data_IF_929142853273
#
_entry.id   IF_929142853273
#
_cell.length_a   1.000
_cell.length_b   1.000
_cell.length_c   1.000
_cell.angle_alpha   90.00
_cell.angle_beta   90.00
_cell.angle_gamma   90.00
#
_symmetry.space_group_name_H-M   'P 1'
#
loop_
_entity.id
_entity.type
_entity.pdbx_description
1 polymer ?
#
# COMPACT_ATOMS: atom_id res chain seq x y z
N UNK A 1 -1.98 15.38 22.47
CA UNK A 1 -1.41 16.25 21.77
C UNK A 1 0.26 15.28 22.37
N UNK A 2 1.22 15.00 21.67
CA UNK A 2 2.52 14.35 22.53
C UNK A 2 3.58 15.47 21.63
N UNK A 3 4.49 15.83 22.37
CA UNK A 3 6.07 16.84 22.59
C UNK A 3 6.93 16.59 21.64
N UNK A 4 6.37 15.39 21.42
CA UNK A 4 7.93 14.54 20.30
C UNK A 4 8.53 14.27 21.32
N UNK A 5 8.77 14.19 22.54
CA UNK A 5 10.09 13.76 23.40
C UNK A 5 9.15 13.37 24.55
N UNK A 6 9.28 11.92 24.21
CA UNK A 6 8.75 10.99 25.43
C UNK A 6 9.38 10.70 26.72
N UNK A 7 8.99 11.88 27.66
CA UNK A 7 10.05 11.78 28.83
C UNK A 7 8.50 11.27 30.39
N UNK A 8 7.31 10.75 29.92
CA UNK A 8 7.02 10.44 30.97
C UNK A 8 6.87 8.62 30.77
N UNK A 9 7.75 7.51 31.69
CA UNK A 9 7.91 6.23 31.85
C UNK A 9 8.10 5.57 30.95
N UNK A 10 7.81 5.35 30.00
CA UNK A 10 8.55 4.68 28.75
C UNK A 10 9.65 4.58 28.09
N UNK A 11 11.25 4.52 28.60
CA UNK A 11 11.89 5.28 28.24
C UNK A 11 12.73 3.72 27.02
N UNK A 12 12.19 2.75 27.01
CA UNK A 12 12.37 2.03 25.75
C UNK A 12 11.21 1.65 24.77
N UNK A 13 11.27 1.82 23.64
CA UNK A 13 10.46 1.75 22.11
C UNK A 13 9.61 0.57 22.18
N UNK A 14 10.09 -0.54 22.51
CA UNK A 14 9.52 -1.87 22.63
C UNK A 14 8.34 -1.97 23.76
N UNK A 15 8.78 -1.45 25.44
CA UNK A 15 8.05 -1.26 26.13
C UNK A 15 6.62 -0.33 26.18
N UNK A 16 6.63 0.72 24.81
CA UNK A 16 5.56 1.45 24.39
C UNK A 16 4.64 0.81 22.81
N UNK A 17 5.58 0.34 22.38
CA UNK A 17 4.74 -1.05 21.36
C UNK A 17 4.14 -2.03 22.09
N UNK A 18 4.26 -2.82 23.76
CA UNK A 18 4.06 -3.40 24.07
C UNK A 18 2.86 -2.58 24.53
N UNK A 19 3.10 -1.69 25.38
CA UNK A 19 1.90 -0.71 25.74
C UNK A 19 0.47 -0.67 24.75
N UNK A 20 0.86 0.03 24.05
CA UNK A 20 0.20 -0.14 22.80
C UNK A 20 -0.87 -0.44 22.23
N UNK A 21 -0.13 -2.58 21.84
CA UNK A 21 -0.91 -3.31 22.05
C UNK A 21 -2.09 -3.71 22.99
N UNK A 22 -1.31 -3.96 24.30
CA UNK A 22 -2.25 -4.04 25.45
C UNK A 22 -3.40 -3.13 25.42
N UNK A 23 -3.17 -1.60 25.14
CA UNK A 23 -4.69 -0.75 24.55
C UNK A 23 -5.16 -0.53 23.35
N UNK A 24 -4.24 -1.47 22.41
CA UNK A 24 -5.80 -1.90 21.38
C UNK A 24 -6.43 -3.38 21.47
N UNK A 25 -6.01 -4.16 22.40
CA UNK A 25 -6.77 -5.54 22.86
C UNK A 25 -8.19 -5.18 23.52
N UNK A 26 -7.36 -3.86 24.25
CA UNK A 26 -9.08 -3.21 24.78
C UNK A 26 -9.38 -2.32 24.24
N UNK A 27 -9.77 -2.55 22.84
CA UNK A 27 -10.50 -1.52 22.13
C UNK A 27 -10.32 0.04 22.08
N UNK A 28 -9.21 0.66 22.48
CA UNK A 28 -8.43 1.54 22.03
C UNK A 28 -7.33 1.97 21.14
N UNK A 29 -7.57 2.30 19.83
CA UNK A 29 -7.10 2.57 19.10
C UNK A 29 -6.17 3.79 19.18
N UNK A 30 -4.86 3.79 18.32
CA UNK A 30 -3.81 4.92 18.73
C UNK A 30 -3.24 5.57 16.85
N UNK A 31 -3.86 6.73 17.16
CA UNK A 31 -3.27 7.88 15.89
C UNK A 31 -1.91 9.02 16.39
N UNK A 32 -1.39 8.56 15.43
CA UNK A 32 -0.22 9.44 15.96
C UNK A 32 0.20 11.00 14.62
N UNK A 33 -0.40 12.33 15.23
CA UNK A 33 -0.71 12.84 14.11
C UNK A 33 1.00 14.25 14.51
N UNK A 34 2.20 14.04 13.59
CA UNK A 34 2.81 14.90 14.00
C UNK A 34 2.62 16.34 13.11
N UNK A 35 3.65 17.72 13.63
CA UNK A 35 3.05 18.81 12.98
C UNK A 35 4.25 19.68 12.60
N UNK A 36 4.62 20.16 12.04
CA UNK A 36 6.26 21.23 11.81
C UNK A 36 6.74 21.22 10.41
N UNK A 37 7.80 21.83 10.14
CA UNK A 37 8.78 21.64 8.88
C UNK A 37 9.83 21.12 8.58
N UNK A 38 10.11 20.07 9.40
CA UNK A 38 11.99 20.09 10.08
C UNK A 38 12.05 17.82 10.43
N UNK A 39 13.24 17.61 10.14
CA UNK A 39 13.23 15.98 10.79
C UNK A 39 12.71 15.25 11.33
N UNK A 40 12.05 14.31 11.18
CA UNK A 40 10.71 13.54 11.73
C UNK A 40 11.16 12.42 11.77
N UNK A 41 11.01 11.76 12.85
CA UNK A 41 10.76 10.36 13.40
C UNK A 41 9.35 9.60 12.85
N UNK A 42 9.34 9.67 11.44
CA UNK A 42 8.75 9.17 10.41
C UNK A 42 7.95 7.61 11.10
N UNK A 43 9.08 6.89 10.75
CA UNK A 43 9.04 6.09 11.01
C UNK A 43 8.55 5.20 12.06
N UNK A 44 9.26 5.77 13.58
CA UNK A 44 8.22 6.09 14.96
C UNK A 44 7.33 6.67 14.83
N UNK A 45 6.64 7.20 14.37
CA UNK A 45 5.42 7.81 14.36
C UNK A 45 4.58 6.22 13.24
N UNK A 46 4.96 5.96 12.64
CA UNK A 46 4.23 4.82 11.75
C UNK A 46 4.31 3.90 12.98
N UNK A 47 5.34 3.08 13.03
CA UNK A 47 5.42 1.94 14.30
C UNK A 47 4.46 2.41 15.25
N UNK A 48 4.74 3.30 15.91
CA UNK A 48 3.55 3.35 16.80
C UNK A 48 2.39 3.45 16.74
N UNK A 49 1.84 3.67 15.37
CA UNK A 49 -0.07 3.86 14.99
C UNK A 49 -0.20 2.72 14.50
N UNK A 50 0.45 1.85 13.81
CA UNK A 50 0.15 0.55 12.88
C UNK A 50 0.53 -0.54 14.19
N UNK A 51 1.12 -0.44 15.73
CA UNK A 51 0.65 -1.46 16.43
C UNK A 51 -0.50 -0.89 17.64
N UNK A 52 -0.92 0.15 17.08
CA UNK A 52 -1.92 0.75 17.84
C UNK A 52 -3.08 0.97 16.69
N UNK A 53 -3.11 -0.01 16.02
CA UNK A 53 -4.17 -0.09 14.72
C UNK A 53 -4.58 1.40 14.20
N UNK A 54 -4.10 2.65 14.26
CA UNK A 54 -4.30 3.73 14.02
C UNK A 54 -3.34 3.91 12.56
N UNK A 55 -3.65 5.32 12.41
CA UNK A 55 -2.87 6.18 11.59
C UNK A 55 -2.12 7.15 11.80
N UNK A 56 -0.76 6.93 10.86
CA UNK A 56 -0.05 8.23 11.52
C UNK A 56 0.27 9.24 10.33
N UNK A 57 0.14 10.14 10.73
CA UNK A 57 0.25 11.49 9.60
C UNK A 57 0.75 12.52 9.92
N UNK A 58 1.94 13.09 8.86
CA UNK A 58 2.43 14.61 9.06
C UNK A 58 1.82 15.66 8.46
N UNK A 59 2.15 16.35 9.34
CA UNK A 59 0.67 18.37 8.78
C UNK A 59 1.76 19.21 8.74
N UNK A 60 2.53 19.30 7.60
CA UNK A 60 3.40 20.75 7.37
C UNK A 60 2.51 21.86 6.85
N UNK A 61 1.58 21.01 5.75
CA UNK A 61 0.71 22.65 5.19
C UNK A 61 -0.48 22.18 5.45
N UNK A 62 -1.33 23.39 5.71
CA UNK A 62 -2.56 23.81 5.66
C UNK A 62 -3.82 22.39 4.81
N UNK A 63 -3.39 22.29 3.45
CA UNK A 63 -4.30 21.34 2.93
C UNK A 63 -4.07 19.58 3.52
N UNK A 64 -2.45 19.76 3.64
CA UNK A 64 -2.64 18.01 4.28
C UNK A 64 -3.22 18.44 5.71
N UNK A 65 -3.19 19.43 6.28
CA UNK A 65 -4.28 19.36 7.34
C UNK A 65 -5.38 19.21 7.37
N UNK A 66 -5.93 19.79 6.47
CA UNK A 66 -7.58 19.58 5.81
C UNK A 66 -7.76 17.97 5.41
N UNK A 67 -6.71 17.69 4.41
CA UNK A 67 -7.02 16.44 4.35
C UNK A 67 -7.03 15.00 5.29
N UNK A 68 -6.17 15.32 6.68
CA UNK A 68 -6.10 14.25 7.58
C UNK A 68 -7.21 14.53 8.56
N UNK A 69 -7.72 15.98 8.75
CA UNK A 69 -8.41 16.17 9.96
C UNK A 69 -10.05 16.80 9.47
N UNK A 70 -10.43 16.83 7.96
CA UNK A 70 -11.10 17.04 8.02
C UNK A 70 -12.24 16.04 6.68
N UNK A 71 -11.08 15.75 5.92
CA UNK A 71 -11.92 15.11 4.75
C UNK A 71 -11.40 13.11 4.63
N UNK A 72 -10.34 12.68 5.49
CA UNK A 72 -9.94 11.14 6.38
C UNK A 72 -10.37 11.05 7.55
N UNK A 73 -10.60 11.90 8.46
CA UNK A 73 -10.59 12.08 10.08
C UNK A 73 -11.33 10.82 10.50
N UNK A 74 -12.87 11.08 9.82
CA UNK A 74 -13.71 9.89 10.04
C UNK A 74 -12.98 8.24 9.50
N UNK A 75 -12.89 8.07 8.31
CA UNK A 75 -12.11 6.71 8.40
C UNK A 75 -11.25 6.36 9.09
N UNK A 76 -10.43 7.35 9.47
CA UNK A 76 -9.08 6.99 11.15
C UNK A 76 -9.94 6.65 12.11
N UNK A 77 -11.01 7.20 12.36
CA UNK A 77 -11.51 6.98 13.58
C UNK A 77 -12.54 5.93 13.78
N UNK A 78 -12.99 4.77 12.75
CA UNK A 78 -13.78 3.77 12.86
C UNK A 78 -13.48 2.88 12.05
N UNK A 79 -12.82 1.80 12.22
CA UNK A 79 -12.53 0.54 11.30
C UNK A 79 -13.69 -0.19 10.86
N UNK A 80 -13.88 -0.74 9.76
CA UNK A 80 -14.95 -1.44 9.26
C UNK A 80 -14.69 -2.84 9.54
N UNK A 81 -13.16 -2.86 8.90
CA UNK A 81 -12.70 -4.64 8.99
C UNK A 81 -11.38 -4.25 9.73
N UNK A 82 -11.45 -5.20 10.52
CA UNK A 82 -9.98 -5.35 11.04
C UNK A 82 -8.90 -6.71 10.63
N UNK A 83 -7.90 -6.71 10.55
CA UNK A 83 -7.05 -7.85 10.51
C UNK A 83 -7.27 -8.35 8.85
N UNK A 84 -7.19 -6.96 8.15
CA UNK A 84 -7.23 -7.19 6.82
C UNK A 84 -5.85 -7.56 6.24
N UNK A 85 -6.18 -9.04 6.00
CA UNK A 85 -4.99 -9.48 4.70
C UNK A 85 -5.51 -9.97 3.73
N UNK A 86 -4.34 -9.48 2.63
CA UNK A 86 -4.45 -9.83 0.90
C UNK A 86 -3.75 -10.41 0.26
N UNK A 87 -4.23 -11.59 -0.47
CA UNK A 87 -3.30 -12.43 -1.22
C UNK A 87 -3.98 -12.98 -2.46
N UNK A 88 -2.66 -12.30 -3.61
CA UNK A 88 -2.75 -12.77 -4.94
C UNK A 88 -2.13 -13.48 -5.42
N UNK A 89 -3.23 -14.53 -6.44
CA UNK A 89 -2.50 -16.09 -6.71
C UNK A 89 -2.51 -15.58 -8.63
N UNK A 90 -1.67 -15.77 -9.09
CA UNK A 90 -1.54 -15.54 -10.55
C UNK A 90 -1.53 -16.77 -10.97
N UNK A 91 -2.61 -16.67 -12.30
CA UNK A 91 -2.54 -18.14 -12.84
C UNK A 91 -1.50 -18.34 -13.66
N UNK A 92 -0.79 -19.75 -13.61
CA UNK A 92 0.82 -19.87 -13.77
C UNK A 92 0.53 -19.96 -15.20
N UNK A 93 -0.61 -20.40 -15.96
CA UNK A 93 -1.53 -20.65 -17.59
C UNK A 93 -1.21 -19.14 -18.36
N UNK A 94 -0.98 -17.87 -17.37
CA UNK A 94 -1.46 -16.77 -18.15
C UNK A 94 -0.30 -16.09 -17.80
N UNK A 95 0.22 -15.97 -16.78
CA UNK A 95 1.01 -14.64 -15.85
C UNK A 95 2.25 -15.89 -15.76
N UNK A 96 3.61 -15.52 -16.73
CA UNK A 96 4.90 -16.08 -16.30
C UNK A 96 5.66 -16.04 -14.60
N UNK A 97 6.06 -13.88 -14.88
CA UNK A 97 6.49 -13.51 -13.63
C UNK A 97 5.46 -12.41 -13.49
N UNK A 98 5.18 -12.38 -11.77
CA UNK A 98 5.20 -10.89 -11.79
C UNK A 98 5.52 -10.52 -9.93
N UNK A 99 5.04 -8.75 -9.92
CA UNK A 99 6.32 -8.37 -8.62
C UNK A 99 5.08 -6.97 -8.18
N UNK A 100 5.06 -7.07 -7.16
CA UNK A 100 4.18 -5.89 -6.75
C UNK A 100 4.99 -4.48 -6.52
N UNK A 101 4.53 -4.05 -7.16
CA UNK A 101 5.50 -2.76 -7.34
C UNK A 101 4.68 -1.54 -6.83
N UNK A 102 3.48 -1.76 -5.93
CA UNK A 102 2.87 -0.27 -4.97
C UNK A 102 1.74 -0.99 -4.27
N UNK A 103 2.05 -1.10 -2.82
CA UNK A 103 1.89 -1.43 -1.73
C UNK A 103 2.87 -1.93 -0.82
N UNK A 104 3.79 -1.52 -0.67
CA UNK A 104 4.72 -2.58 0.29
C UNK A 104 4.85 -2.59 1.84
N UNK A 105 4.65 -1.56 2.43
CA UNK A 105 4.41 -1.24 3.96
C UNK A 105 3.66 -2.23 4.63
N UNK A 106 2.84 -3.19 3.81
CA UNK A 106 1.69 -4.14 4.55
C UNK A 106 1.62 -5.78 3.67
N UNK A 107 3.22 -5.66 2.85
CA UNK A 107 3.62 -7.16 2.63
C UNK A 107 3.13 -8.47 3.56
N UNK A 108 2.23 -9.52 3.16
CA UNK A 108 2.32 -10.15 4.25
C UNK A 108 3.10 -11.63 3.68
N UNK A 109 3.67 -12.22 4.52
CA UNK A 109 4.39 -13.82 4.37
C UNK A 109 3.10 -14.82 3.69
N UNK A 110 3.44 -15.54 2.56
CA UNK A 110 2.40 -16.44 2.23
C UNK A 110 2.02 -17.31 3.65
N UNK A 111 3.07 -17.72 4.34
CA UNK A 111 2.56 -18.54 5.27
C UNK A 111 1.66 -17.98 6.20
N UNK A 112 1.53 -16.76 6.69
CA UNK A 112 1.01 -16.00 6.98
C UNK A 112 -0.72 -15.73 6.83
N UNK A 113 -0.84 -16.08 5.74
CA UNK A 113 -2.34 -15.30 5.30
C UNK A 113 -3.63 -16.36 5.95
N UNK A 114 -3.18 -17.70 6.81
CA UNK A 114 -4.35 -18.61 7.31
C UNK A 114 -3.98 -18.14 8.98
N UNK A 115 -2.92 -17.20 9.61
CA UNK A 115 -2.83 -17.34 10.73
C UNK A 115 -3.70 -16.43 11.57
N UNK A 116 -4.80 -16.63 11.85
CA UNK A 116 -5.59 -15.61 12.90
C UNK A 116 -5.10 -14.89 13.45
N UNK A 117 -3.72 -15.69 14.67
CA UNK A 117 -2.73 -14.90 15.12
C UNK A 117 -1.90 -13.63 14.86
N UNK A 118 -1.62 -13.96 13.29
CA UNK A 118 -0.82 -12.83 12.65
C UNK A 118 -1.60 -11.61 12.32
N UNK A 119 -1.34 -10.52 13.33
CA UNK A 119 -1.87 -9.20 12.68
C UNK A 119 -1.74 -8.84 11.80
N UNK A 120 -3.31 -7.61 10.91
CA UNK A 120 -2.33 -7.61 9.48
C UNK A 120 -2.93 -5.97 9.41
N UNK A 121 -3.54 -5.31 8.37
CA UNK A 121 -3.93 -4.01 8.08
C UNK A 121 -4.97 -3.89 8.30
N UNK A 122 -5.78 -2.87 9.13
CA UNK A 122 -7.35 -2.30 9.13
C UNK A 122 -7.47 -1.43 8.21
N UNK A 123 -8.85 -1.23 7.74
CA UNK A 123 -9.90 -0.54 6.89
C UNK A 123 -10.56 -0.10 7.36
N UNK A 124 -10.55 1.88 7.50
CA UNK A 124 -11.24 2.47 7.50
C UNK A 124 -12.29 2.72 6.82
N UNK A 125 -13.71 3.43 7.41
CA UNK A 125 -14.69 3.99 6.95
C UNK A 125 -14.41 4.68 5.30
N UNK A 126 -14.42 4.43 3.88
CA UNK A 126 -14.09 5.61 3.06
C UNK A 126 -12.85 5.21 2.63
N UNK A 127 -11.53 4.80 3.06
CA UNK A 127 -10.53 3.90 2.73
C UNK A 127 -10.81 3.55 1.71
N UNK A 128 -9.35 3.81 0.25
CA UNK A 128 -9.28 2.85 -0.52
C UNK A 128 -7.95 1.99 -0.38
N UNK A 129 -7.64 0.66 -0.58
CA UNK A 129 -5.95 0.16 -0.65
C UNK A 129 -5.96 0.00 -2.33
N UNK A 130 -5.08 0.33 -2.86
CA UNK A 130 -4.26 0.08 -4.06
C UNK A 130 -3.36 -1.03 -4.14
N UNK A 131 -3.25 -1.89 -4.86
CA UNK A 131 -2.13 -2.73 -5.13
C UNK A 131 -1.78 -2.73 -6.63
N UNK A 132 -0.63 -2.81 -7.04
CA UNK A 132 -0.27 -2.54 -8.04
C UNK A 132 0.46 -3.97 -8.41
N UNK A 133 0.69 -4.47 -9.37
CA UNK A 133 1.56 -5.77 -9.80
C UNK A 133 1.93 -5.35 -11.22
N UNK A 134 3.06 -5.22 -11.35
CA UNK A 134 3.75 -5.89 -12.51
C UNK A 134 3.53 -7.26 -13.17
N UNK A 135 3.32 -7.90 -14.13
CA UNK A 135 3.21 -9.20 -14.62
C UNK A 135 3.65 -9.22 -16.17
N UNK A 136 4.74 -10.38 -15.99
CA UNK A 136 4.97 -11.10 -17.41
C UNK A 136 4.42 -12.03 -18.12
N UNK A 137 3.65 -11.91 -18.99
CA UNK A 137 2.40 -12.95 -19.75
C UNK A 137 3.39 -14.41 -20.07
N UNK A 138 2.76 -15.35 -20.41
CA UNK A 138 3.38 -16.69 -20.75
C UNK A 138 3.87 -16.42 -21.84
N UNK A 139 5.35 -16.36 -22.59
CA UNK A 139 5.49 -16.29 -23.63
C UNK A 139 5.79 -14.87 -24.67
N UNK A 140 5.77 -14.19 -23.25
CA UNK A 140 6.08 -12.64 -23.65
C UNK A 140 8.18 -12.86 -24.04
N UNK A 141 8.50 -12.18 -24.70
CA UNK A 141 9.92 -11.67 -25.02
C UNK A 141 10.70 -10.79 -23.92
N UNK A 142 9.73 -10.33 -22.85
CA UNK A 142 10.29 -9.46 -21.41
C UNK A 142 10.37 -10.56 -20.34
N UNK A 143 9.85 -11.97 -20.70
CA UNK A 143 10.44 -12.80 -19.56
C UNK A 143 11.61 -13.07 -19.55
N UNK A 144 12.04 -12.93 -18.38
CA UNK A 144 13.63 -12.49 -17.37
C UNK A 144 14.31 -13.89 -16.87
N UNK A 145 13.25 -14.79 -16.03
CA UNK A 145 13.38 -16.44 -16.14
C UNK A 145 13.54 -17.22 -17.31
N UNK A 146 14.43 -18.32 -17.00
CA UNK A 146 13.93 -19.41 -17.69
C UNK A 146 12.69 -20.54 -17.38
N UNK A 147 12.68 -21.06 -17.78
CA UNK A 147 11.34 -21.97 -17.41
C UNK A 147 12.24 -23.09 -16.37
N UNK A 148 11.65 -23.56 -15.21
CA UNK A 148 12.17 -24.70 -14.58
C UNK A 148 12.33 -26.04 -15.57
N UNK A 149 13.60 -26.43 -14.47
CA UNK A 149 13.84 -27.91 -15.80
C UNK A 149 13.12 -28.80 -15.34
N UNK A 150 13.00 -28.92 -14.12
CA UNK A 150 12.24 -30.01 -13.25
C UNK A 150 11.01 -29.55 -12.58
N UNK A 151 10.27 -28.63 -13.22
CA UNK A 151 8.78 -28.37 -12.44
C UNK A 151 8.50 -28.41 -13.85
N UNK A 152 7.49 -28.94 -14.46
CA UNK A 152 6.34 -29.51 -15.54
C UNK A 152 5.25 -28.08 -14.79
N UNK A 153 5.05 -26.88 -15.99
CA UNK A 153 4.18 -26.52 -15.81
C UNK A 153 2.52 -26.98 -15.88
N UNK A 154 1.96 -27.45 -15.24
CA UNK A 154 0.87 -28.84 -15.02
C UNK A 154 -0.52 -27.09 -15.62
N UNK A 155 -0.60 -27.04 -16.36
CA UNK A 155 -1.76 -26.50 -16.66
C UNK A 155 -3.15 -26.46 -16.98
N UNK A 156 -3.82 -26.82 -15.28
CA UNK A 156 -5.11 -27.46 -15.58
C UNK A 156 -6.43 -26.64 -16.09
N UNK A 157 -6.18 -25.11 -16.09
CA UNK A 157 -6.75 -23.94 -16.29
C UNK A 157 -7.62 -23.86 -17.83
N UNK A 158 -8.83 -23.78 -18.09
CA UNK A 158 -9.12 -23.64 -19.56
C UNK A 158 -10.06 -22.21 -19.16
N UNK A 159 -9.31 -21.64 -18.21
CA UNK A 159 -9.75 -20.36 -17.64
C UNK A 159 -9.21 -18.71 -18.50
N UNK A 160 -9.83 -17.74 -18.95
CA UNK A 160 -9.44 -16.90 -19.11
C UNK A 160 -9.04 -15.76 -17.83
N UNK A 161 -8.70 -16.61 -17.09
CA UNK A 161 -8.50 -16.39 -14.92
C UNK A 161 -7.15 -15.00 -15.84
N UNK A 162 -6.73 -14.44 -15.24
CA UNK A 162 -5.27 -13.58 -14.96
C UNK A 162 -4.79 -13.99 -13.70
N UNK A 163 -5.82 -14.44 -12.46
CA UNK A 163 -5.36 -14.64 -11.29
C UNK A 163 -6.73 -14.46 -10.68
N UNK A 164 -6.56 -15.49 -9.10
CA UNK A 164 -7.33 -15.23 -7.99
C UNK A 164 -7.12 -14.29 -6.73
N UNK A 165 -8.22 -13.59 -6.40
CA UNK A 165 -7.53 -12.59 -5.38
C UNK A 165 -8.55 -13.30 -3.75
N UNK A 166 -7.43 -12.81 -2.98
CA UNK A 166 -7.92 -14.08 -1.20
C UNK A 166 -7.96 -12.36 -0.34
N UNK A 167 -9.20 -11.90 0.25
CA UNK A 167 -9.28 -11.25 1.05
C UNK A 167 -9.55 -11.90 2.61
N UNK A 168 -9.04 -12.01 3.57
CA UNK A 168 -9.58 -12.41 4.76
C UNK A 168 -9.70 -11.06 5.73
N UNK A 169 -11.05 -11.14 6.78
CA UNK A 169 -11.03 -9.84 7.44
C UNK A 169 -11.96 -10.34 8.50
N UNK A 170 -11.60 -9.61 9.94
CA UNK A 170 -12.41 -9.28 11.06
C UNK A 170 -13.64 -8.30 10.39
N UNK A 171 -14.35 -8.96 11.13
CA UNK A 171 -15.82 -7.09 11.28
C UNK A 171 -15.54 -6.96 12.34
N UNK A 172 -15.63 -5.42 12.71
CA UNK A 172 -15.44 -4.86 14.31
C UNK A 172 -16.29 -5.54 15.33
N UNK A 173 -15.35 -6.22 16.51
CA UNK A 173 -15.52 -6.49 17.74
C UNK A 173 -16.01 -7.85 17.53
N UNK A 174 -15.31 -8.98 16.08
CA UNK A 174 -15.61 -10.26 15.77
C UNK A 174 -14.11 -10.54 15.68
N UNK A 175 -13.63 -11.85 16.28
CA UNK A 175 -12.96 -12.84 16.43
C UNK A 175 -12.57 -13.33 15.43
N UNK A 176 -13.47 -14.06 14.36
CA UNK A 176 -13.70 -14.78 13.60
C UNK A 176 -13.55 -14.21 12.07
N UNK A 177 -12.69 -14.60 11.43
CA UNK A 177 -12.17 -13.84 9.76
C UNK A 177 -13.24 -14.23 8.77
N UNK A 178 -13.61 -13.56 8.14
CA UNK A 178 -14.69 -14.01 7.02
C UNK A 178 -13.39 -13.74 5.34
N UNK A 179 -13.93 -14.66 4.36
CA UNK A 179 -12.96 -15.12 3.33
C UNK A 179 -13.69 -14.48 2.66
N UNK A 180 -13.13 -13.32 1.47
CA UNK A 180 -13.65 -13.29 0.16
C UNK A 180 -12.82 -13.61 -0.67
N UNK A 181 -13.10 -14.58 -1.65
CA UNK A 181 -12.57 -15.09 -2.86
C UNK A 181 -13.25 -14.28 -4.10
N UNK A 182 -12.55 -13.60 -4.90
CA UNK A 182 -12.78 -13.46 -6.41
C UNK A 182 -11.74 -13.64 -7.38
N UNK A 183 -11.96 -14.70 -8.64
CA UNK A 183 -11.13 -14.38 -9.43
C UNK A 183 -11.09 -13.23 -11.05
N UNK A 184 -10.12 -12.89 -11.01
CA UNK A 184 -9.93 -11.93 -12.29
C UNK A 184 -9.28 -11.91 -13.16
N UNK A 185 -9.83 -11.55 -14.62
CA UNK A 185 -9.56 -11.59 -16.02
C UNK A 185 -8.58 -10.48 -16.27
N UNK A 186 -7.92 -10.40 -17.69
CA UNK A 186 -7.42 -9.57 -18.16
C UNK A 186 -8.57 -8.61 -18.54
N UNK A 187 -9.49 -8.05 -18.46
CA UNK A 187 -10.55 -7.26 -18.69
C UNK A 187 -10.44 -5.88 -18.47
N UNK A 188 -10.13 -5.05 -19.18
CA UNK A 188 -10.08 -3.32 -19.31
C UNK A 188 -9.72 -2.10 -19.74
N UNK A 189 -10.08 -1.64 -20.19
CA UNK A 189 -9.16 -0.46 -20.12
C UNK A 189 -9.01 0.65 -18.81
N UNK A 190 -7.75 0.52 -18.52
CA UNK A 190 -7.84 1.12 -16.95
C UNK A 190 -8.30 2.65 -16.96
N UNK A 191 -9.12 2.85 -15.67
CA UNK A 191 -9.67 4.14 -15.65
C UNK A 191 -8.19 5.43 -14.80
N UNK A 192 -8.73 6.87 -15.24
CA UNK A 192 -7.66 7.81 -15.31
C UNK A 192 -6.80 7.45 -13.66
N UNK A 193 -7.69 7.13 -12.50
CA UNK A 193 -6.92 6.65 -11.60
C UNK A 193 -5.97 5.91 -11.16
N UNK A 194 -6.34 4.61 -12.23
CA UNK A 194 -5.25 3.54 -12.32
C UNK A 194 -4.06 3.75 -12.78
N UNK A 195 -4.23 4.96 -13.97
CA UNK A 195 -3.01 4.79 -15.11
C UNK A 195 -2.62 5.92 -14.01
N UNK A 196 -2.89 7.09 -12.77
CA UNK A 196 -2.11 7.59 -11.94
C UNK A 196 -1.76 7.20 -10.87
N UNK A 197 -2.27 5.80 -10.22
CA UNK A 197 -1.62 5.04 -9.11
C UNK A 197 -0.13 4.56 -9.65
N UNK A 198 -0.83 4.13 -11.29
CA UNK A 198 0.81 3.48 -12.12
C UNK A 198 1.82 4.40 -11.94
N UNK A 199 1.42 5.41 -12.19
CA UNK A 199 2.86 6.75 -12.57
C UNK A 199 3.82 7.48 -11.15
N UNK A 200 2.62 7.00 -10.12
CA UNK A 200 3.04 7.46 -8.96
C UNK A 200 4.08 5.54 -8.84
N UNK A 201 3.46 4.87 -8.55
CA UNK A 201 4.33 3.51 -8.34
C UNK A 201 5.71 3.68 -9.34
N UNK A 202 5.80 4.09 -10.65
CA UNK A 202 6.60 4.30 -11.21
C UNK A 202 7.73 5.16 -10.64
N UNK A 203 7.29 6.77 -10.51
CA UNK A 203 7.92 7.28 -9.70
C UNK A 203 8.62 6.84 -8.42
N UNK A 204 7.79 6.21 -7.61
CA UNK A 204 8.36 5.71 -6.44
C UNK A 204 9.63 4.98 -6.46
N UNK A 205 9.43 3.79 -7.56
CA UNK A 205 10.24 3.10 -8.35
C UNK A 205 11.96 3.74 -8.74
N UNK A 206 11.76 4.99 -9.42
CA UNK A 206 12.70 6.00 -9.45
C UNK A 206 13.75 6.15 -8.42
N UNK A 207 12.81 7.02 -7.75
CA UNK A 207 13.47 7.28 -6.47
C UNK A 207 14.10 6.40 -5.84
N UNK A 208 14.07 4.68 -6.06
CA UNK A 208 14.80 3.85 -4.97
C UNK A 208 16.11 3.10 -6.11
N UNK A 209 16.12 3.68 -7.26
CA UNK A 209 16.75 3.94 -8.54
C UNK A 209 16.61 1.96 -8.97
N UNK A 210 15.29 1.59 -8.86
CA UNK A 210 14.92 -0.08 -9.45
C UNK A 210 15.34 -0.63 -10.49
N UNK A 211 15.79 -1.92 -10.20
CA UNK A 211 16.25 -2.28 -11.53
C UNK A 211 16.08 -2.65 -12.94
N UNK A 212 14.66 -2.80 -12.72
CA UNK A 212 13.45 -3.02 -13.47
C UNK A 212 12.65 -2.43 -14.60
N UNK A 213 13.15 -0.74 -14.55
CA UNK A 213 12.27 0.14 -15.09
C UNK A 213 13.32 0.02 -16.32
N UNK A 214 14.03 -0.76 -17.20
CA UNK A 214 14.59 -0.43 -18.18
C UNK A 214 14.64 1.21 -19.17
N UNK A 215 14.17 1.49 -19.96
CA UNK A 215 13.75 2.56 -20.35
C UNK A 215 12.88 3.79 -19.60
N UNK A 216 12.23 3.13 -19.33
CA UNK A 216 11.00 4.01 -18.74
C UNK A 216 11.77 5.01 -17.12
N UNK A 217 11.82 6.43 -17.71
CA UNK A 217 12.06 7.88 -17.33
C UNK A 217 11.11 8.27 -16.39
N UNK A 218 11.85 9.37 -16.15
CA UNK A 218 11.31 10.23 -15.46
C UNK A 218 10.05 11.46 -15.65
N UNK A 219 10.37 11.18 -17.22
CA UNK A 219 9.44 11.84 -18.52
C UNK A 219 8.00 11.17 -18.43
N UNK A 220 8.57 9.71 -18.50
CA UNK A 220 6.98 8.65 -18.49
C UNK A 220 6.09 9.17 -17.35
N UNK A 221 7.03 8.88 -16.07
CA UNK A 221 5.95 9.18 -15.46
C UNK A 221 5.22 10.49 -15.45
N UNK A 222 6.49 11.75 -15.21
CA UNK A 222 5.14 13.42 -15.49
C UNK A 222 4.15 12.74 -16.50
N UNK A 223 4.42 12.76 -17.79
CA UNK A 223 3.43 12.12 -18.90
C UNK A 223 2.56 11.63 -18.86
N UNK A 224 2.78 10.44 -18.04
CA UNK A 224 1.40 9.13 -17.89
C UNK A 224 0.46 10.18 -16.36
N UNK A 225 1.03 10.57 -15.05
CA UNK A 225 0.56 11.36 -14.52
C UNK A 225 -0.14 12.48 -14.99
N UNK A 226 0.65 13.32 -15.64
CA UNK A 226 0.04 14.51 -16.17
C UNK A 226 -1.50 14.33 -17.29
N UNK A 227 -1.55 12.91 -18.01
CA UNK A 227 -2.72 12.74 -19.12
C UNK A 227 -4.02 11.95 -17.84
N UNK A 228 -3.51 11.56 -16.63
CA UNK A 228 -4.72 10.81 -16.17
C UNK A 228 -4.73 11.69 -14.57
N UNK A 229 -4.44 13.18 -14.77
CA UNK A 229 -4.35 13.61 -13.62
C UNK A 229 -6.57 13.95 -12.95
N UNK A 230 -6.53 13.56 -13.70
CA UNK A 230 -8.33 13.79 -13.23
C UNK A 230 -8.84 15.04 -12.43
N UNK A 231 -9.89 14.66 -11.72
CA UNK A 231 -10.34 16.01 -10.80
C UNK A 231 -9.43 16.11 -9.89
N UNK A 232 -8.81 17.16 -9.30
CA UNK A 232 -7.77 17.24 -8.20
C UNK A 232 -8.10 18.74 -7.50
N UNK A 233 -9.50 18.92 -6.50
CA UNK A 233 -10.02 19.45 -5.78
C UNK A 233 -9.59 20.17 -4.84
N UNK A 234 -8.09 19.11 -4.68
CA UNK A 234 -7.01 20.33 -3.34
C UNK A 234 -6.18 19.96 -3.81
N UNK A 235 -5.70 19.75 -4.96
CA UNK A 235 -4.30 19.96 -5.54
C UNK A 235 -3.05 18.63 -5.35
N UNK A 236 -3.39 17.91 -4.70
CA UNK A 236 -2.47 16.97 -3.86
C UNK A 236 -1.97 16.30 -5.68
N UNK A 237 -2.69 16.05 -6.55
CA UNK A 237 -2.29 15.38 -8.18
C UNK A 237 -1.29 16.29 -8.93
N UNK A 238 -1.93 17.52 -8.80
CA UNK A 238 -0.78 18.58 -8.80
C UNK A 238 0.45 18.92 -8.38
N UNK A 239 0.46 19.03 -7.30
CA UNK A 239 1.76 18.29 -6.53
C UNK A 239 2.46 17.53 -6.73
N UNK A 240 2.27 16.34 -6.88
CA UNK A 240 2.52 15.07 -6.92
C UNK A 240 3.72 15.40 -8.29
N UNK A 241 2.42 15.91 -9.54
CA UNK A 241 3.46 15.94 -10.73
C UNK A 241 4.62 16.87 -10.68
N UNK A 242 4.48 18.25 -9.70
CA UNK A 242 5.29 19.09 -9.23
C UNK A 242 6.36 18.30 -8.37
N UNK A 243 6.50 17.65 -7.55
CA UNK A 243 7.47 16.66 -7.00
C UNK A 243 8.53 15.65 -8.51
N UNK A 244 7.76 15.23 -9.18
CA UNK A 244 8.06 14.48 -10.11
C UNK A 244 9.10 15.36 -10.92
N UNK A 245 8.93 16.54 -11.27
CA UNK A 245 9.77 17.67 -12.01
C UNK A 245 11.01 17.81 -11.09
N UNK A 246 10.25 18.32 -10.02
CA UNK A 246 11.99 18.07 -8.83
C UNK A 246 12.93 17.50 -9.03
N UNK A 247 12.26 15.75 -8.31
CA UNK A 247 13.63 14.84 -8.42
C UNK A 247 13.99 14.55 -9.66
N UNK A 248 13.31 14.82 -11.42
CA UNK A 248 14.20 14.96 -12.20
C UNK A 248 14.77 15.79 -12.45
N UNK A 249 14.52 17.34 -11.88
CA UNK A 249 15.62 18.10 -11.99
C UNK A 249 17.39 17.85 -10.90
N UNK A 250 16.57 17.39 -9.83
CA UNK A 250 17.66 16.82 -8.94
C UNK A 250 18.70 15.86 -9.35
N UNK A 251 18.40 14.93 -10.45
CA UNK A 251 19.03 13.63 -11.03
C UNK A 251 19.72 13.73 -12.36
N UNK A 252 19.76 15.48 -12.97
CA UNK A 252 20.21 15.61 -13.86
C UNK A 252 21.87 16.35 -13.49
#
# INVERSE_FOLDING_TARGET
>A
ATDGDFNVGLSDPRGLETYIEDKRDSGTYLSVLGFGRGNLQDATMQSLAQNGNGTAAYIDTLSEAQKVLVDNLTGALFPIANDVKIQVEFNPSTVAEYRLIGYETRALAREDFNNDAVDAGELGAGHTVTAIYEITPVGSPAQLSDPLRYQAAETTSISDELGFLRLRYKAPGEDVSQLIETPFTSTGTPGTDALFAASIAGFGQLLRDDTYLNDWGWDDAIALANANRGTDQFGYRTEAVQLMRLAQSLSN
#
